data_IF_539404619341
#
_entry.id   IF_539404619341
#
_cell.length_a   1.000
_cell.length_b   1.000
_cell.length_c   1.000
_cell.angle_alpha   90.00
_cell.angle_beta   90.00
_cell.angle_gamma   90.00
#
_symmetry.space_group_name_H-M   'P 1'
#
loop_
_entity.id
_entity.type
_entity.pdbx_description
1 polymer ?
#
# COMPACT_ATOMS: atom_id res chain seq x y z
N UNK A 1 -3.63 -29.25 42.83
CA UNK A 1 -3.37 -27.91 42.47
C UNK A 1 -2.48 -28.13 41.38
N UNK A 2 -2.36 -28.69 40.05
CA UNK A 2 -1.65 -28.55 38.79
C UNK A 2 -1.65 -27.47 37.83
N UNK A 3 -1.09 -26.58 38.32
CA UNK A 3 -0.97 -25.11 36.73
C UNK A 3 -0.35 -25.91 36.03
N UNK A 4 -0.48 -25.52 34.68
CA UNK A 4 -0.30 -26.07 33.54
C UNK A 4 0.62 -25.35 33.07
N UNK A 5 1.87 -26.25 33.01
CA UNK A 5 3.15 -25.91 32.02
C UNK A 5 2.81 -27.01 30.67
N UNK A 6 2.34 -26.44 29.50
CA UNK A 6 2.28 -27.13 28.48
C UNK A 6 3.49 -25.93 27.64
N UNK A 7 4.99 -26.06 27.67
CA UNK A 7 5.83 -25.67 26.76
C UNK A 7 5.89 -26.97 25.81
N UNK A 8 4.98 -26.77 25.19
CA UNK A 8 5.19 -27.50 23.68
C UNK A 8 5.58 -26.63 22.39
N UNK A 9 6.64 -26.78 22.57
CA UNK A 9 7.75 -26.59 20.79
C UNK A 9 7.06 -28.03 19.86
N UNK A 10 6.21 -28.05 19.44
CA UNK A 10 5.83 -28.83 18.52
C UNK A 10 4.68 -28.65 17.01
N UNK A 11 5.90 -28.61 16.00
CA UNK A 11 5.60 -28.27 14.29
C UNK A 11 4.69 -27.32 13.99
N UNK A 12 4.42 -26.34 12.95
CA UNK A 12 3.66 -25.74 11.95
C UNK A 12 2.70 -26.40 11.92
N UNK A 13 1.51 -26.42 12.92
CA UNK A 13 0.31 -27.41 12.20
C UNK A 13 -0.15 -26.89 10.73
N UNK A 14 -0.47 -27.85 9.78
CA UNK A 14 -0.42 -27.37 8.62
C UNK A 14 -1.44 -25.72 8.23
N UNK A 15 -2.72 -26.04 8.98
CA UNK A 15 -2.98 -24.35 8.97
C UNK A 15 -2.16 -23.27 9.77
N UNK A 16 -1.23 -23.36 10.48
CA UNK A 16 -0.45 -22.15 10.85
C UNK A 16 0.47 -21.53 9.24
N UNK A 17 0.33 -22.63 8.95
CA UNK A 17 0.87 -21.79 7.42
C UNK A 17 -0.26 -21.51 6.44
N UNK A 18 -1.05 -21.98 6.44
CA UNK A 18 -1.84 -21.51 5.52
C UNK A 18 -2.42 -20.37 6.45
N UNK A 19 -2.61 -20.04 7.17
CA UNK A 19 -3.01 -18.47 7.89
C UNK A 19 -1.72 -17.66 7.81
N UNK A 20 -0.49 -18.34 8.03
CA UNK A 20 0.48 -17.24 7.53
C UNK A 20 0.45 -16.59 6.27
N UNK A 21 0.26 -17.41 5.06
CA UNK A 21 0.43 -17.40 3.88
C UNK A 21 -0.98 -16.09 3.54
N UNK A 22 -2.36 -16.38 4.09
CA UNK A 22 -3.58 -15.60 4.23
C UNK A 22 -3.02 -14.63 4.88
N UNK A 23 -2.53 -14.10 5.75
CA UNK A 23 -2.16 -13.05 6.60
C UNK A 23 -1.16 -12.18 5.86
N UNK A 24 -0.31 -12.62 5.12
CA UNK A 24 0.79 -12.13 3.91
C UNK A 24 -0.18 -11.37 2.78
N UNK A 25 -0.50 -12.41 2.28
CA UNK A 25 -2.14 -11.67 1.21
C UNK A 25 -2.94 -10.36 1.68
N UNK A 26 -3.70 -10.57 3.07
CA UNK A 26 -4.31 -9.45 3.42
C UNK A 26 -4.11 -8.45 3.95
N UNK A 27 -2.63 -8.93 4.06
CA UNK A 27 -1.46 -7.60 4.77
C UNK A 27 -0.89 -6.66 3.13
N UNK A 28 -0.98 -7.75 2.03
CA UNK A 28 -0.48 -6.80 0.78
C UNK A 28 -1.91 -5.78 -0.04
N UNK A 29 -3.17 -6.98 0.85
CA UNK A 29 -4.18 -6.11 -0.16
C UNK A 29 -4.74 -4.55 1.08
N UNK A 30 -4.19 -4.91 2.14
CA UNK A 30 -4.64 -3.78 3.34
C UNK A 30 -3.29 -2.57 2.74
N UNK A 31 -1.94 -2.69 2.37
CA UNK A 31 -0.93 -1.86 1.43
C UNK A 31 -1.56 -1.16 0.73
N UNK A 32 -2.26 -2.00 -0.13
CA UNK A 32 -2.99 -1.47 -1.95
C UNK A 32 -3.50 -0.37 -1.70
N UNK A 33 -4.92 -0.93 -0.20
CA UNK A 33 -5.78 0.23 -0.41
C UNK A 33 -5.69 1.24 0.70
N UNK A 34 -4.72 1.12 1.77
CA UNK A 34 -3.76 2.29 1.93
C UNK A 34 -3.47 3.36 1.12
N UNK A 35 -2.62 3.34 -0.09
CA UNK A 35 -1.77 3.77 -1.35
C UNK A 35 -3.26 4.27 -2.16
N UNK A 36 -4.26 3.51 -2.33
CA UNK A 36 -5.28 4.13 -3.39
C UNK A 36 -6.44 5.30 -2.04
N UNK A 37 -5.89 5.04 -0.75
CA UNK A 37 -6.59 6.18 0.41
C UNK A 37 -5.46 7.50 -0.36
N UNK A 38 -4.36 6.79 -0.16
CA UNK A 38 -3.33 8.64 -0.26
C UNK A 38 -3.63 9.20 -1.43
N UNK A 39 -3.88 8.51 -2.40
CA UNK A 39 -3.79 8.93 -3.58
C UNK A 39 -5.24 9.36 -3.93
N UNK A 40 -6.36 9.29 -3.45
CA UNK A 40 -7.81 9.76 -3.41
C UNK A 40 -7.54 11.09 -2.75
N UNK A 41 -6.80 11.11 -1.59
CA UNK A 41 -6.63 12.30 -0.69
C UNK A 41 -5.86 13.46 -1.41
N UNK A 42 -4.59 13.04 -2.00
CA UNK A 42 -3.85 13.96 -2.61
C UNK A 42 -4.31 14.34 -4.06
N UNK A 43 -5.20 13.54 -4.19
CA UNK A 43 -5.61 14.30 -5.98
C UNK A 43 -6.78 14.58 -5.58
N UNK A 44 -8.32 14.31 -4.64
CA UNK A 44 -8.84 15.24 -4.79
C UNK A 44 -8.51 16.59 -4.43
N UNK A 45 -7.87 16.62 -3.49
CA UNK A 45 -6.95 18.37 -3.35
C UNK A 45 -6.80 19.16 -4.04
N UNK A 46 -6.02 18.37 -5.28
CA UNK A 46 -5.51 18.73 -6.49
C UNK A 46 -6.31 18.97 -7.80
N UNK A 47 -7.47 18.30 -7.97
CA UNK A 47 -8.41 18.33 -9.34
C UNK A 47 -9.56 17.97 -8.86
N UNK A 48 -10.11 18.23 -7.67
CA UNK A 48 -11.79 18.49 -8.00
C UNK A 48 -12.03 19.85 -7.08
N UNK A 49 -12.28 20.81 -7.75
CA UNK A 49 -12.83 22.21 -7.43
C UNK A 49 -14.49 22.00 -6.96
N UNK A 50 -14.81 21.51 -7.64
CA UNK A 50 -16.64 21.74 -7.56
C UNK A 50 -17.21 19.89 -8.17
N UNK A 51 -17.52 19.43 -7.09
CA UNK A 51 -18.10 18.36 -6.62
C UNK A 51 -19.43 18.18 -7.36
N UNK A 52 -19.76 17.70 -8.75
CA UNK A 52 -20.92 17.38 -9.28
C UNK A 52 -21.39 15.89 -9.02
N UNK A 53 -22.63 15.97 -9.30
CA UNK A 53 -23.30 14.38 -10.06
C UNK A 53 -22.12 13.31 -10.83
N UNK A 54 -21.32 13.84 -11.54
CA UNK A 54 -20.78 12.90 -12.51
C UNK A 54 -19.12 13.94 -12.55
N UNK A 55 -17.83 13.37 -12.61
CA UNK A 55 -17.17 14.04 -13.23
C UNK A 55 -16.91 14.23 -14.40
N UNK A 56 -16.40 15.38 -14.81
CA UNK A 56 -16.56 16.15 -16.02
C UNK A 56 -15.02 15.57 -16.76
N UNK A 57 -15.00 15.72 -18.19
CA UNK A 57 -13.72 15.08 -18.21
C UNK A 57 -12.48 16.00 -18.37
N UNK A 58 -12.54 17.01 -17.79
CA UNK A 58 -11.39 17.51 -17.20
C UNK A 58 -11.18 17.29 -15.89
N UNK A 59 -12.07 16.68 -14.81
CA UNK A 59 -11.28 16.55 -13.71
C UNK A 59 -11.08 15.17 -13.81
N UNK A 60 -11.72 14.11 -14.96
CA UNK A 60 -11.08 12.85 -15.45
C UNK A 60 -10.13 12.90 -15.34
N UNK A 61 -9.36 13.33 -16.42
CA UNK A 61 -8.00 13.69 -17.21
C UNK A 61 -6.90 13.96 -15.85
N UNK A 62 -7.60 15.03 -14.81
CA UNK A 62 -6.50 15.61 -13.80
C UNK A 62 -6.56 14.37 -12.92
N UNK A 63 -7.62 13.64 -12.52
CA UNK A 63 -6.91 12.45 -11.66
C UNK A 63 -6.25 11.30 -11.97
N UNK A 64 -6.71 11.43 -13.64
CA UNK A 64 -5.62 10.10 -14.30
C UNK A 64 -4.45 10.47 -14.19
N UNK A 65 -4.04 11.76 -14.08
CA UNK A 65 -2.51 12.53 -14.32
C UNK A 65 -2.58 12.62 -13.57
N UNK A 66 -3.30 12.47 -12.58
CA UNK A 66 -2.39 13.16 -10.68
C UNK A 66 -2.20 11.86 -9.95
N UNK A 67 -2.98 10.61 -10.27
CA UNK A 67 -1.91 9.24 -9.68
C UNK A 67 -0.64 9.14 -10.62
N UNK A 68 -0.67 8.66 -12.05
CA UNK A 68 0.39 8.62 -13.01
C UNK A 68 1.35 9.55 -12.23
N UNK A 69 1.48 10.54 -12.32
CA UNK A 69 2.69 11.85 -11.92
C UNK A 69 3.28 11.43 -10.20
N UNK A 70 2.16 10.96 -9.25
CA UNK A 70 2.78 10.64 -8.29
C UNK A 70 3.53 9.29 -8.01
N UNK A 71 3.29 7.87 -8.92
CA UNK A 71 3.72 7.42 -9.35
C UNK A 71 5.37 7.79 -9.96
N UNK A 72 4.83 8.00 -10.93
CA UNK A 72 6.48 8.73 -11.53
C UNK A 72 7.43 8.97 -10.89
N UNK A 73 7.00 9.99 -9.97
CA UNK A 73 7.68 10.82 -9.03
C UNK A 73 8.26 10.29 -8.04
N UNK A 74 7.33 9.08 -7.38
CA UNK A 74 8.06 8.17 -6.50
C UNK A 74 8.85 7.60 -6.41
N UNK A 75 8.84 6.93 -7.88
CA UNK A 75 9.87 6.11 -8.20
C UNK A 75 10.74 6.73 -8.63
N UNK A 76 11.02 7.67 -9.55
CA UNK A 76 12.17 8.31 -9.90
C UNK A 76 13.25 8.71 -8.57
N UNK A 77 12.37 9.63 -7.45
CA UNK A 77 12.95 10.15 -6.10
C UNK A 77 13.28 8.81 -5.24
N UNK A 78 12.75 7.47 -5.73
CA UNK A 78 13.23 6.38 -4.59
C UNK A 78 14.51 5.49 -5.10
N UNK A 79 14.50 5.41 -6.78
CA UNK A 79 15.28 4.90 -7.67
C UNK A 79 16.55 5.89 -7.44
N UNK A 80 16.61 7.12 -7.49
CA UNK A 80 17.77 8.06 -7.04
C UNK A 80 18.28 8.14 -5.83
N UNK A 81 17.32 7.80 -4.31
CA UNK A 81 17.98 7.40 -3.24
C UNK A 81 18.92 6.19 -3.58
N UNK A 82 18.03 5.21 -3.85
CA UNK A 82 18.91 3.77 -3.72
C UNK A 82 20.67 3.81 -4.69
N UNK A 83 20.13 4.32 -5.98
CA UNK A 83 21.60 5.02 -6.19
C UNK A 83 22.93 5.46 -5.47
N UNK A 84 22.19 6.22 -5.02
CA UNK A 84 23.29 7.18 -4.01
C UNK A 84 23.58 6.51 -2.75
N UNK A 85 22.83 5.48 -2.17
CA UNK A 85 23.19 4.89 -0.88
C UNK A 85 24.55 3.24 -1.65
N UNK A 86 23.67 3.22 -3.08
CA UNK A 86 24.69 2.20 -3.32
C UNK A 86 26.17 2.89 -3.56
N UNK A 87 26.52 3.74 -4.28
CA UNK A 87 27.72 5.03 -3.98
C UNK A 87 28.37 5.19 -3.00
N UNK A 88 27.75 5.44 -1.84
CA UNK A 88 28.51 5.61 -1.22
C UNK A 88 28.65 4.24 0.18
N UNK A 89 29.00 2.73 -0.01
CA UNK A 89 28.69 1.73 0.25
C UNK A 89 30.15 1.57 -0.59
#
# INVERSE_FOLDING_TARGET
MSGYSDDSSSLPKDGDRELQELLLMEKQKAQFHAQIHEFSDVCWDKCMDRPGSKLDSRTETCLTNCVDRFIDVSLLITNRFAQLLQKSM
#
